data_IF_553929527485
#
_entry.id   IF_553929527485
#
_cell.length_a   1.000
_cell.length_b   1.000
_cell.length_c   1.000
_cell.angle_alpha   90.00
_cell.angle_beta   90.00
_cell.angle_gamma   90.00
#
_symmetry.space_group_name_H-M   'P 1'
#
loop_
_entity.id
_entity.type
_entity.pdbx_description
1 polymer ?
#
# COMPACT_ATOMS: atom_id res chain seq x y z
N UNK A 1 -31.04 13.78 -16.66
CA UNK A 1 -32.19 13.54 -15.38
C UNK A 1 -32.49 11.78 -15.72
N UNK A 2 -32.34 11.28 -14.33
CA UNK A 2 -32.73 9.56 -14.59
C UNK A 2 -34.40 10.12 -14.53
N UNK A 3 -34.73 8.99 -15.53
CA UNK A 3 -36.16 8.25 -15.84
C UNK A 3 -36.63 7.79 -14.34
N UNK A 4 -38.51 8.63 -14.34
CA UNK A 4 -38.73 7.97 -13.23
C UNK A 4 -38.85 6.38 -13.28
N UNK A 5 -39.07 6.10 -14.14
CA UNK A 5 -39.03 4.50 -14.32
C UNK A 5 -37.43 3.62 -13.71
N UNK A 6 -36.34 4.31 -14.37
CA UNK A 6 -35.41 4.29 -13.65
C UNK A 6 -34.85 4.42 -11.76
N UNK A 7 -35.56 5.32 -11.77
CA UNK A 7 -35.62 5.68 -10.06
C UNK A 7 -36.77 4.73 -9.35
N UNK A 8 -37.64 4.08 -10.00
CA UNK A 8 -38.06 2.99 -9.08
C UNK A 8 -37.71 2.13 -8.95
N UNK A 9 -36.75 1.51 -9.91
CA UNK A 9 -35.97 0.22 -10.25
C UNK A 9 -34.52 0.57 -9.34
N UNK A 10 -33.71 1.54 -9.20
CA UNK A 10 -33.03 1.98 -7.88
C UNK A 10 -33.13 1.54 -6.85
N UNK A 11 -34.59 2.16 -6.46
CA UNK A 11 -34.87 1.95 -5.35
C UNK A 11 -35.38 0.34 -4.59
N UNK A 12 -36.34 -0.19 -5.85
CA UNK A 12 -36.60 -1.49 -5.32
C UNK A 12 -34.83 -2.09 -4.94
N UNK A 13 -33.86 -1.93 -5.85
CA UNK A 13 -32.85 -2.55 -5.64
C UNK A 13 -31.74 -1.71 -4.21
N UNK A 14 -32.65 -1.42 -3.41
CA UNK A 14 -32.29 -0.73 -2.24
C UNK A 14 -31.11 0.45 -2.15
N UNK A 15 -31.01 0.86 -3.04
CA UNK A 15 -30.43 2.18 -3.26
C UNK A 15 -31.36 3.39 -2.37
N UNK A 16 -30.66 4.54 -1.69
CA UNK A 16 -30.72 5.57 -1.18
C UNK A 16 -30.79 6.85 -2.11
N UNK A 17 -31.47 7.21 -2.62
CA UNK A 17 -31.34 8.32 -3.81
C UNK A 17 -31.03 9.60 -2.87
N UNK A 18 -31.76 9.75 -2.42
CA UNK A 18 -31.82 10.87 -1.22
C UNK A 18 -30.26 11.15 -0.94
N UNK A 19 -29.73 9.89 0.04
CA UNK A 19 -28.34 9.97 0.15
C UNK A 19 -27.14 10.50 -0.54
N UNK A 20 -27.63 9.69 -1.52
CA UNK A 20 -26.73 9.57 -2.38
C UNK A 20 -27.09 11.17 -3.55
N UNK A 21 -28.23 11.87 -3.70
CA UNK A 21 -28.11 12.95 -3.99
C UNK A 21 -27.17 14.06 -2.84
N UNK A 22 -27.04 13.95 -2.01
CA UNK A 22 -26.80 14.84 -1.03
C UNK A 22 -25.11 14.44 -1.23
N UNK A 23 -24.48 12.99 -0.94
CA UNK A 23 -22.82 12.82 -1.12
C UNK A 23 -22.35 12.88 -2.17
N UNK A 24 -23.23 13.00 -3.72
CA UNK A 24 -22.42 12.97 -4.44
C UNK A 24 -21.20 13.89 -4.87
N UNK A 25 -20.21 13.96 -5.86
CA UNK A 25 -19.35 15.21 -5.82
C UNK A 25 -19.75 16.31 -7.23
N UNK A 26 -19.81 17.41 -6.25
CA UNK A 26 -20.28 18.44 -6.83
C UNK A 26 -19.07 18.71 -8.08
N UNK A 27 -19.86 19.09 -8.94
CA UNK A 27 -19.08 18.82 -10.76
C UNK A 27 -18.99 17.36 -11.40
N UNK A 28 -19.68 16.20 -10.66
CA UNK A 28 -19.21 14.91 -11.54
C UNK A 28 -17.92 14.45 -11.40
N UNK A 29 -17.69 12.93 -11.66
CA UNK A 29 -16.48 12.57 -11.82
C UNK A 29 -15.95 12.06 -13.24
N UNK A 30 -15.62 12.33 -13.97
CA UNK A 30 -14.78 11.83 -15.31
C UNK A 30 -13.70 10.86 -15.13
N UNK A 31 -14.16 9.51 -15.46
CA UNK A 31 -13.54 8.38 -15.46
C UNK A 31 -12.87 7.95 -16.74
N UNK A 32 -13.31 8.86 -18.02
CA UNK A 32 -12.80 7.95 -19.22
C UNK A 32 -11.08 8.19 -19.56
N UNK A 33 -10.40 9.12 -18.63
CA UNK A 33 -9.27 9.15 -19.48
C UNK A 33 -8.43 8.35 -18.28
N UNK A 34 -7.67 7.70 -19.12
CA UNK A 34 -6.93 6.34 -18.43
C UNK A 34 -5.94 6.93 -17.23
N UNK A 35 -5.62 7.59 -17.88
CA UNK A 35 -3.93 8.02 -16.96
C UNK A 35 -4.52 8.91 -15.46
N UNK A 36 -5.19 9.51 -15.73
CA UNK A 36 -6.35 10.35 -14.39
C UNK A 36 -7.35 10.22 -14.16
N UNK A 37 -8.13 10.28 -12.88
CA UNK A 37 -9.68 10.88 -12.49
C UNK A 37 -9.46 12.21 -13.02
N UNK A 38 -10.86 12.81 -13.71
CA UNK A 38 -11.47 14.16 -13.23
C UNK A 38 -12.21 14.49 -12.52
N UNK A 39 -12.43 15.47 -11.13
CA UNK A 39 -13.33 15.52 -10.24
C UNK A 39 -13.47 17.20 -10.26
N UNK A 40 -14.52 17.38 -10.36
CA UNK A 40 -15.51 19.08 -10.56
C UNK A 40 -14.12 20.14 -11.63
N UNK A 41 -13.18 19.46 -11.91
CA UNK A 41 -11.89 20.61 -12.44
C UNK A 41 -10.49 20.28 -11.56
N UNK A 42 -10.39 19.65 -10.80
CA UNK A 42 -9.19 18.81 -10.16
C UNK A 42 -8.82 17.51 -10.87
N UNK A 43 -7.74 17.15 -10.81
CA UNK A 43 -7.09 15.85 -11.56
C UNK A 43 -6.43 14.81 -10.45
N UNK A 44 -6.76 13.53 -10.46
CA UNK A 44 -5.96 12.37 -9.13
C UNK A 44 -5.74 11.21 -10.28
N UNK A 45 -4.70 10.77 -9.64
CA UNK A 45 -4.14 9.30 -10.24
C UNK A 45 -3.36 9.05 -9.33
N UNK A 46 -3.68 7.72 -9.11
CA UNK A 46 -3.32 6.50 -7.91
C UNK A 46 -1.68 5.96 -8.53
N UNK A 47 -0.67 6.57 -7.74
CA UNK A 47 0.58 5.46 -8.10
C UNK A 47 0.78 3.92 -7.08
N UNK A 48 0.40 3.60 -7.46
CA UNK A 48 0.00 1.74 -7.03
C UNK A 48 1.90 1.47 -6.81
N UNK A 49 1.98 0.80 -5.13
CA UNK A 49 3.12 0.35 -4.82
C UNK A 49 3.20 -1.11 -5.22
N UNK A 50 3.90 -1.60 -6.51
CA UNK A 50 3.59 -2.94 -6.93
C UNK A 50 5.39 -3.98 -6.69
N UNK A 51 6.21 -2.97 -6.32
CA UNK A 51 7.29 -4.08 -6.01
C UNK A 51 7.61 -3.29 -4.70
N UNK A 52 8.42 -4.30 -3.86
CA UNK A 52 8.98 -4.07 -2.26
C UNK A 52 10.51 -4.37 -2.60
N UNK A 53 11.31 -3.87 -1.90
CA UNK A 53 12.89 -4.73 -1.36
C UNK A 53 13.22 -5.82 -1.40
N UNK A 54 13.85 -6.72 -2.05
CA UNK A 54 13.50 -8.20 -1.79
C UNK A 54 14.96 -8.07 -0.22
N UNK A 55 15.57 -7.40 0.46
CA UNK A 55 16.13 -7.08 1.82
C UNK A 55 15.21 -6.92 2.50
N UNK A 56 15.29 -6.96 4.16
CA UNK A 56 14.41 -6.82 4.81
C UNK A 56 14.03 -5.14 4.83
N UNK A 57 12.87 -5.30 5.21
CA UNK A 57 12.09 -3.47 5.11
C UNK A 57 13.06 -3.02 6.66
N UNK A 58 13.64 -2.03 6.21
CA UNK A 58 13.92 -0.91 7.52
C UNK A 58 12.91 -0.18 8.17
N UNK A 59 12.72 0.01 9.39
CA UNK A 59 11.87 0.60 10.20
C UNK A 59 11.73 1.78 9.81
N UNK A 60 9.77 2.14 9.67
CA UNK A 60 9.41 3.30 9.86
C UNK A 60 9.51 3.27 8.01
N UNK A 61 9.44 2.39 7.79
CA UNK A 61 9.38 2.20 5.44
C UNK A 61 8.06 3.14 5.15
N UNK A 62 7.01 2.55 5.83
CA UNK A 62 6.07 3.63 5.34
C UNK A 62 5.97 4.70 5.62
N UNK A 63 6.49 5.78 6.40
CA UNK A 63 6.99 6.95 6.30
C UNK A 63 7.39 7.22 4.58
N UNK A 64 7.92 6.24 3.45
CA UNK A 64 8.16 6.91 2.82
C UNK A 64 7.06 7.46 1.41
N UNK A 65 5.91 6.95 1.57
CA UNK A 65 4.51 7.21 1.16
C UNK A 65 3.84 8.03 1.67
N UNK A 66 3.86 8.32 2.83
CA UNK A 66 3.13 9.17 3.16
C UNK A 66 3.88 10.54 3.39
N UNK A 67 4.96 10.66 3.12
CA UNK A 67 5.53 11.81 3.44
C UNK A 67 4.86 13.48 2.88
N UNK A 68 4.35 12.65 1.28
CA UNK A 68 3.88 13.77 0.61
C UNK A 68 2.88 14.96 0.38
N UNK A 69 2.80 15.75 0.38
CA UNK A 69 1.80 16.94 0.50
C UNK A 69 1.06 16.80 -0.45
N UNK A 70 -0.20 16.93 -0.71
CA UNK A 70 -1.91 16.91 -1.43
C UNK A 70 -1.76 15.53 -2.06
N UNK A 71 -1.36 14.27 -1.34
CA UNK A 71 -1.41 13.08 -1.20
C UNK A 71 -2.63 11.98 -0.07
N UNK A 72 -3.33 11.47 -0.84
CA UNK A 72 -4.41 10.54 0.55
C UNK A 72 -3.46 8.95 0.24
N UNK A 73 -2.73 8.57 1.15
CA UNK A 73 -2.19 7.03 0.82
C UNK A 73 -3.10 6.33 1.55
N UNK A 74 -3.39 5.00 0.73
CA UNK A 74 -4.42 4.06 1.39
C UNK A 74 -3.62 2.70 1.58
N UNK A 75 -3.44 1.90 2.80
CA UNK A 75 -2.82 0.76 2.57
C UNK A 75 -4.15 -0.34 3.17
N UNK A 76 -4.49 -1.42 2.23
CA UNK A 76 -5.33 -2.10 2.30
C UNK A 76 -4.31 -3.71 3.29
N UNK A 77 -5.23 -3.95 4.06
CA UNK A 77 -4.47 -4.89 4.54
C UNK A 77 -5.75 -6.47 5.07
N UNK A 78 -5.16 -7.17 3.90
CA UNK A 78 -6.03 -8.65 4.14
C UNK A 78 -5.08 -9.91 4.66
N UNK A 79 -5.70 -10.76 5.38
CA UNK A 79 -5.08 -12.08 6.14
C UNK A 79 -5.56 -13.09 4.66
N UNK A 80 -4.22 -13.64 4.51
CA UNK A 80 -3.86 -14.83 3.86
C UNK A 80 -4.10 -16.16 3.79
N UNK A 81 -4.28 -17.08 3.03
CA UNK A 81 -4.75 -18.56 3.82
C UNK A 81 -2.92 -19.48 3.35
N UNK A 82 -2.99 -19.27 5.05
CA UNK A 82 -1.55 -19.79 5.28
C UNK A 82 -1.24 -21.29 4.94
N UNK A 83 -2.37 -21.55 4.79
CA UNK A 83 -2.32 -23.40 4.22
C UNK A 83 -1.50 -23.40 2.83
N UNK A 84 -1.99 -22.30 1.69
CA UNK A 84 -1.77 -22.14 0.89
C UNK A 84 -0.08 -21.70 0.46
N UNK A 85 0.00 -20.72 1.55
CA UNK A 85 1.11 -19.94 1.55
C UNK A 85 2.29 -21.00 1.55
N UNK A 86 1.89 -21.73 2.96
CA UNK A 86 2.81 -22.92 3.50
C UNK A 86 3.37 -23.93 2.09
N UNK A 87 1.94 -24.52 1.70
CA UNK A 87 2.58 -25.54 0.24
C UNK A 87 3.23 -24.69 -1.03
N UNK A 88 2.96 -23.50 -1.14
CA UNK A 88 3.71 -23.19 -2.34
C UNK A 88 5.12 -22.74 -1.96
N UNK A 89 5.41 -21.95 -0.44
CA UNK A 89 7.09 -21.99 -0.02
C UNK A 89 7.42 -23.35 -0.06
N UNK A 90 6.66 -24.52 0.56
CA UNK A 90 7.50 -25.73 0.68
C UNK A 90 7.79 -26.46 -0.94
N UNK A 91 7.32 -25.82 -1.72
CA UNK A 91 7.45 -26.49 -2.86
C UNK A 91 8.59 -25.53 -3.76
N UNK A 92 8.63 -24.24 -3.45
CA UNK A 92 9.36 -22.99 -3.79
C UNK A 92 11.25 -23.73 -3.14
N UNK A 93 10.92 -24.13 -2.00
CA UNK A 93 12.07 -24.54 -1.21
C UNK A 93 12.95 -26.24 -1.92
N UNK A 94 11.84 -26.44 -2.37
CA UNK A 94 12.26 -27.91 -2.47
C UNK A 94 13.10 -27.49 -4.27
N UNK A 95 12.43 -26.74 -4.81
CA UNK A 95 12.89 -26.50 -6.27
C UNK A 95 14.12 -25.40 -6.38
N UNK A 96 14.23 -24.33 -5.18
CA UNK A 96 15.38 -23.46 -5.40
C UNK A 96 16.55 -25.08 -4.55
N UNK A 97 16.25 -25.47 -3.43
CA UNK A 97 17.74 -26.59 -2.97
C UNK A 97 18.11 -27.48 -4.35
N UNK A 98 16.86 -27.76 -5.27
CA UNK A 98 17.66 -28.69 -6.52
C UNK A 98 18.28 -27.33 -7.56
N UNK A 99 18.31 -26.37 -7.49
CA UNK A 99 18.68 -25.54 -8.39
C UNK A 99 20.00 -25.32 -8.24
N UNK A 100 20.11 -24.89 -6.86
CA UNK A 100 21.22 -25.02 -6.25
C UNK A 100 22.94 -25.99 -6.13
N UNK A 101 21.62 -27.18 -6.19
CA UNK A 101 22.82 -28.55 -6.23
C UNK A 101 22.63 -29.42 -7.24
N UNK A 102 22.17 -28.49 -8.60
CA UNK A 102 22.77 -28.13 -9.97
C UNK A 102 24.12 -28.56 -10.43
N UNK A 103 24.77 -29.27 -10.91
CA UNK A 103 25.90 -29.38 -11.30
C UNK A 103 26.35 -28.90 -12.28
N UNK A 104 25.66 -28.71 -13.21
CA UNK A 104 25.69 -28.43 -14.69
C UNK A 104 25.33 -26.74 -14.76
N UNK A 105 24.45 -26.19 -13.33
CA UNK A 105 24.49 -24.76 -13.44
C UNK A 105 25.51 -23.80 -13.77
N UNK A 106 25.71 -22.43 -13.69
CA UNK A 106 26.90 -21.31 -13.76
C UNK A 106 26.85 -21.47 -12.37
N UNK A 107 28.14 -21.14 -11.56
CA UNK A 107 28.57 -21.07 -9.58
C UNK A 107 27.56 -19.96 -9.41
N UNK A 108 27.71 -18.93 -10.17
CA UNK A 108 26.62 -17.71 -9.54
C UNK A 108 25.15 -17.91 -9.76
N UNK A 109 24.62 -18.31 -10.07
CA UNK A 109 22.76 -19.04 -10.69
C UNK A 109 22.91 -19.93 -9.35
N UNK A 110 23.88 -20.78 -9.43
CA UNK A 110 23.56 -21.82 -8.08
C UNK A 110 24.12 -21.31 -6.31
N UNK A 111 24.84 -20.23 -6.72
CA UNK A 111 24.67 -19.11 -5.35
C UNK A 111 23.79 -18.30 -4.77
N UNK A 112 22.85 -17.65 -6.01
CA UNK A 112 21.71 -16.95 -5.90
C UNK A 112 20.50 -18.19 -5.77
N UNK A 113 20.57 -19.09 -6.05
CA UNK A 113 19.57 -20.19 -5.45
C UNK A 113 19.72 -20.61 -4.16
N UNK A 114 20.69 -21.16 -3.68
CA UNK A 114 21.34 -21.40 -2.54
C UNK A 114 20.72 -19.67 -1.60
N UNK A 115 20.89 -18.61 -1.56
CA UNK A 115 20.98 -17.25 -0.62
C UNK A 115 19.22 -17.53 -0.99
N UNK A 116 18.23 -17.60 -1.88
CA UNK A 116 16.96 -17.75 -1.99
C UNK A 116 16.23 -18.84 -1.25
N UNK A 117 16.78 -19.95 -1.58
CA UNK A 117 16.21 -21.06 -0.69
C UNK A 117 16.67 -20.82 0.76
N UNK A 118 17.46 -20.23 1.49
CA UNK A 118 18.45 -20.19 2.70
C UNK A 118 17.32 -19.03 3.31
N UNK A 119 16.67 -17.91 2.40
CA UNK A 119 15.64 -17.49 3.21
C UNK A 119 14.10 -17.70 2.92
N UNK A 120 13.67 -18.46 1.65
CA UNK A 120 12.35 -18.94 1.93
C UNK A 120 12.34 -19.99 3.05
N UNK A 121 13.03 -21.01 3.84
CA UNK A 121 13.62 -22.04 4.39
C UNK A 121 13.22 -20.96 5.73
N UNK A 122 13.68 -19.87 6.10
CA UNK A 122 13.89 -18.99 7.55
C UNK A 122 12.31 -18.54 7.36
N UNK A 123 11.62 -17.80 6.22
CA UNK A 123 9.84 -17.44 6.36
C UNK A 123 9.17 -18.82 6.69
N UNK A 124 9.84 -20.04 5.93
CA UNK A 124 8.85 -20.81 6.21
C UNK A 124 8.84 -21.44 8.08
N UNK A 125 10.01 -21.27 8.17
CA UNK A 125 10.15 -21.29 9.88
C UNK A 125 9.71 -20.61 10.89
N UNK A 126 9.42 -19.46 10.17
CA UNK A 126 8.89 -18.37 11.09
C UNK A 126 7.40 -18.59 10.87
N UNK A 127 6.82 -18.81 10.03
CA UNK A 127 5.39 -19.45 9.40
C UNK A 127 5.13 -20.61 10.42
N UNK A 128 5.75 -21.47 11.23
CA UNK A 128 5.46 -22.29 11.88
C UNK A 128 5.61 -22.23 13.20
N UNK A 129 6.66 -21.17 13.55
CA UNK A 129 6.19 -20.66 15.26
C UNK A 129 5.09 -18.92 15.65
N UNK A 130 4.40 -19.22 14.45
CA UNK A 130 3.04 -18.14 14.61
C UNK A 130 3.39 -16.64 14.21
N UNK A 131 3.80 -16.64 12.74
CA UNK A 131 4.06 -15.62 12.42
C UNK A 131 2.83 -15.76 10.96
N UNK A 132 2.18 -14.74 10.57
CA UNK A 132 1.18 -15.00 9.63
C UNK A 132 1.50 -13.88 8.25
N UNK A 133 1.12 -14.43 7.34
CA UNK A 133 1.19 -13.79 6.30
C UNK A 133 0.07 -12.99 6.03
N UNK A 134 -0.25 -11.62 5.40
CA UNK A 134 -0.53 -10.83 5.41
C UNK A 134 -0.58 -10.43 3.85
N UNK A 135 -2.04 -9.85 3.17
CA UNK A 135 -1.87 -9.14 2.07
C UNK A 135 -2.38 -7.92 2.06
N UNK A 136 -0.80 -7.06 1.29
CA UNK A 136 -0.63 -5.63 1.65
C UNK A 136 -0.65 -4.86 0.37
N UNK A 137 -1.63 -3.95 -0.20
CA UNK A 137 -1.77 -3.56 -1.06
C UNK A 137 -1.57 -1.63 -0.89
N UNK A 138 -0.74 -0.63 -1.49
CA UNK A 138 -0.57 0.48 -0.96
C UNK A 138 -0.52 0.99 -1.97
N UNK A 139 -1.36 2.12 -2.37
CA UNK A 139 -1.63 3.27 -2.88
C UNK A 139 -1.68 4.79 -2.72
N UNK A 140 -1.10 5.52 -3.44
CA UNK A 140 -0.85 6.96 -3.15
C UNK A 140 -1.81 7.50 -4.35
N UNK A 141 -3.19 8.19 -3.85
CA UNK A 141 -3.60 9.13 -4.39
C UNK A 141 -2.93 10.50 -4.27
N UNK A 142 -2.58 10.75 -5.84
CA UNK A 142 -1.90 12.41 -5.84
C UNK A 142 -3.14 13.38 -6.67
N UNK A 143 -3.46 14.38 -5.70
CA UNK A 143 -3.93 15.56 -6.36
C UNK A 143 -3.77 16.66 -6.73
N UNK A 144 -4.55 17.47 -7.67
CA UNK A 144 -3.99 18.70 -8.19
C UNK A 144 -4.42 19.35 -8.74
N UNK A 145 -4.56 20.81 -9.30
CA UNK A 145 -5.67 21.58 -9.21
C UNK A 145 -5.39 21.07 -10.98
N UNK A 146 -4.53 21.05 -11.91
CA UNK A 146 -4.83 20.52 -13.07
C UNK A 146 -3.87 19.29 -13.81
N UNK A 147 -3.33 18.81 -14.64
CA UNK A 147 -2.94 17.92 -15.19
C UNK A 147 -1.54 17.89 -15.45
N UNK A 148 -0.84 19.21 -15.70
CA UNK A 148 0.46 19.93 -15.87
C UNK A 148 1.18 19.53 -14.32
N UNK A 149 0.74 20.20 -13.33
CA UNK A 149 0.70 20.10 -11.67
C UNK A 149 0.82 18.63 -11.25
N UNK A 150 -0.41 17.83 -11.80
CA UNK A 150 -0.76 16.18 -11.51
C UNK A 150 1.01 15.53 -11.89
N UNK A 151 1.52 15.88 -13.24
CA UNK A 151 2.31 15.11 -13.82
C UNK A 151 3.40 15.92 -13.19
N UNK A 152 3.78 16.36 -12.40
CA UNK A 152 5.05 16.70 -12.14
C UNK A 152 5.28 16.35 -10.60
N UNK A 153 3.99 16.13 -9.75
CA UNK A 153 3.67 15.80 -8.78
C UNK A 153 4.20 14.36 -8.75
N UNK A 154 3.56 13.67 -9.88
CA UNK A 154 3.95 12.16 -10.24
C UNK A 154 5.31 11.83 -10.14
N UNK A 155 5.80 12.77 -11.01
CA UNK A 155 7.19 12.57 -11.77
C UNK A 155 8.29 12.77 -10.29
N UNK A 156 7.84 13.91 -9.48
CA UNK A 156 8.69 14.32 -7.78
C UNK A 156 8.35 12.47 -6.89
N UNK A 157 7.48 12.72 -6.69
CA UNK A 157 7.00 11.04 -5.78
C UNK A 157 8.10 9.86 -6.26
N UNK A 158 7.99 9.55 -8.16
CA UNK A 158 8.65 8.48 -8.14
C UNK A 158 10.00 8.50 -8.47
N UNK A 159 10.30 9.21 -8.78
CA UNK A 159 11.95 9.90 -8.70
C UNK A 159 12.62 10.09 -7.36
N UNK A 160 12.02 10.27 -6.51
CA UNK A 160 11.82 10.62 -4.86
C UNK A 160 12.20 9.27 -4.39
N UNK A 161 11.37 8.06 -5.15
CA UNK A 161 11.09 6.95 -4.80
C UNK A 161 12.39 6.22 -4.99
N UNK A 162 12.86 5.03 -3.88
CA UNK A 162 13.99 4.67 -3.80
C UNK A 162 13.84 3.43 -4.91
N UNK A 163 15.20 2.70 -5.49
CA UNK A 163 14.87 2.08 -6.55
C UNK A 163 13.98 0.24 -5.94
N UNK A 164 14.77 0.24 -5.34
CA UNK A 164 14.22 -1.18 -4.42
C UNK A 164 12.37 -0.89 -4.46
N UNK A 165 12.34 0.06 -4.41
CA UNK A 165 10.41 0.31 -4.25
C UNK A 165 9.83 0.11 -5.45
N UNK A 166 8.93 -0.04 -6.26
CA UNK A 166 8.54 -0.18 -7.96
C UNK A 166 7.05 0.51 -7.45
N UNK A 167 7.36 1.76 -8.36
CA UNK A 167 5.39 2.87 -7.81
C UNK A 167 5.45 3.27 -9.53
N UNK A 168 4.33 3.26 -9.81
CA UNK A 168 3.60 3.21 -11.50
C UNK A 168 1.98 3.34 -11.16
N UNK A 169 1.67 4.50 -11.93
CA UNK A 169 0.27 4.78 -12.30
C UNK A 169 -0.18 3.50 -13.15
N UNK A 170 -0.86 2.90 -12.52
CA UNK A 170 -1.81 2.09 -13.84
C UNK A 170 -2.25 2.65 -14.51
N UNK A 171 -2.14 2.69 -16.25
CA UNK A 171 -2.76 3.66 -17.08
C UNK A 171 -3.96 2.32 -17.54
N UNK A 172 -5.66 2.86 -17.48
CA UNK A 172 -6.52 2.33 -17.76
C UNK A 172 -7.59 1.55 -16.80
N UNK A 173 -6.78 1.42 -15.52
CA UNK A 173 -6.83 1.00 -14.07
C UNK A 173 -7.57 1.74 -12.90
N UNK A 174 -7.33 2.97 -13.19
CA UNK A 174 -7.54 4.24 -12.69
C UNK A 174 -9.06 4.43 -11.68
N UNK A 175 -9.72 4.24 -12.39
CA UNK A 175 -10.93 3.98 -11.67
C UNK A 175 -11.51 2.88 -11.07
N UNK A 176 -10.94 1.63 -11.49
CA UNK A 176 -10.69 0.35 -10.49
C UNK A 176 -10.00 0.82 -9.36
N UNK A 177 -8.53 1.24 -9.16
CA UNK A 177 -7.69 1.71 -8.31
C UNK A 177 -8.65 2.39 -7.16
N UNK A 178 -9.37 3.84 -7.82
CA UNK A 178 -10.58 4.37 -7.05
C UNK A 178 -10.88 4.02 -6.46
N UNK A 179 -11.76 2.85 -7.25
CA UNK A 179 -13.02 1.86 -6.49
C UNK A 179 -12.27 1.43 -5.09
N UNK A 180 -11.07 0.64 -5.40
CA UNK A 180 -10.57 0.08 -4.20
C UNK A 180 -10.27 0.75 -2.71
N UNK A 181 -10.50 2.13 -2.69
CA UNK A 181 -11.17 2.70 -1.31
C UNK A 181 -12.29 2.52 -0.47
N UNK A 182 -13.01 2.22 -1.18
CA UNK A 182 -14.15 1.84 -0.78
C UNK A 182 -14.67 0.23 -0.91
N UNK A 183 -13.74 -0.60 -1.55
CA UNK A 183 -13.95 -2.58 -1.17
C UNK A 183 -12.61 -3.12 -0.44
N UNK A 184 -13.79 -3.62 0.52
CA UNK A 184 -12.59 -4.28 1.51
C UNK A 184 -11.37 -4.98 0.91
N UNK A 185 -10.17 -5.34 1.58
CA UNK A 185 -9.23 -5.55 0.86
C UNK A 185 -9.07 -7.26 0.01
N UNK A 186 -9.76 -8.01 1.19
CA UNK A 186 -10.02 -9.21 0.35
C UNK A 186 -11.03 -9.35 -0.87
N UNK A 187 -11.81 -8.30 -0.80
CA UNK A 187 -12.74 -8.23 -2.11
C UNK A 187 -12.10 -7.59 -3.40
N UNK A 188 -10.87 -7.01 -3.27
CA UNK A 188 -10.15 -5.66 -4.42
C UNK A 188 -9.71 -6.69 -5.41
N UNK A 189 -9.53 -8.38 -5.55
CA UNK A 189 -9.08 -9.06 -6.57
C UNK A 189 -10.95 -8.98 -7.03
N UNK A 190 -11.83 -8.83 -6.70
CA UNK A 190 -13.55 -8.91 -7.37
C UNK A 190 -13.11 -7.28 -8.57
N UNK A 191 -12.61 -6.53 -8.21
CA UNK A 191 -12.45 -5.57 -9.09
C UNK A 191 -12.39 -5.72 -10.44
N UNK A 192 -12.48 -5.03 -11.37
CA UNK A 192 -12.18 -5.43 -13.40
C UNK A 192 -10.77 -5.77 -13.18
N UNK A 193 -9.84 -5.05 -12.57
CA UNK A 193 -8.68 -5.25 -12.56
C UNK A 193 -7.55 -6.14 -11.99
N UNK A 194 -8.49 -7.08 -11.19
CA UNK A 194 -8.37 -8.31 -10.82
C UNK A 194 -7.01 -8.31 -9.86
N UNK A 195 -6.67 -7.26 -9.64
CA UNK A 195 -4.87 -6.53 -8.77
C UNK A 195 -5.40 -7.48 -7.37
N UNK A 196 -4.20 -8.29 -6.95
CA UNK A 196 -4.08 -9.32 -5.81
C UNK A 196 -3.12 -8.16 -4.99
N UNK A 197 -3.02 -7.98 -3.86
CA UNK A 197 -1.75 -7.32 -3.29
C UNK A 197 -0.48 -8.08 -2.53
N UNK A 198 0.69 -7.84 -2.89
CA UNK A 198 1.68 -8.55 -2.32
C UNK A 198 1.59 -8.92 -1.07
N UNK A 199 1.93 -10.39 -0.64
CA UNK A 199 1.89 -11.42 0.47
C UNK A 199 3.42 -10.77 0.93
N UNK A 200 3.10 -10.01 2.37
CA UNK A 200 4.10 -9.64 3.62
C UNK A 200 4.00 -10.55 4.67
N UNK A 201 4.98 -10.94 5.57
CA UNK A 201 4.63 -10.96 6.95
C UNK A 201 4.42 -9.96 7.46
N UNK A 202 3.24 -10.33 8.66
CA UNK A 202 2.92 -9.42 9.91
C UNK A 202 3.91 -8.50 10.65
N UNK A 203 4.72 -9.66 10.92
CA UNK A 203 6.08 -8.45 11.47
C UNK A 203 6.97 -7.46 11.07
N UNK A 204 6.71 -7.60 9.69
CA UNK A 204 7.32 -6.44 8.69
C UNK A 204 6.26 -5.69 8.65
N UNK A 205 5.24 -5.18 8.51
CA UNK A 205 3.76 -4.40 8.75
C UNK A 205 4.02 -3.87 9.48
N UNK A 206 4.04 -4.53 10.90
CA UNK A 206 4.71 -4.10 12.06
C UNK A 206 5.68 -2.78 11.91
N UNK A 207 7.03 -3.09 11.43
CA UNK A 207 7.99 -2.55 11.42
C UNK A 207 7.69 -1.14 10.71
N UNK A 208 6.54 -0.87 9.90
CA UNK A 208 6.34 -0.29 9.02
C UNK A 208 5.97 1.18 9.45
N UNK A 209 5.90 1.60 10.83
CA UNK A 209 5.23 2.79 11.13
C UNK A 209 5.17 3.88 10.74
N UNK A 210 3.93 4.76 9.73
CA UNK A 210 4.21 5.38 9.07
C UNK A 210 4.60 6.96 9.77
N UNK A 211 3.94 6.58 11.04
CA UNK A 211 4.37 8.57 11.26
C UNK A 211 5.42 8.47 12.15
N UNK A 212 6.45 9.76 12.05
CA UNK A 212 7.53 9.47 12.83
C UNK A 212 7.63 10.77 13.74
N UNK A 213 6.64 10.73 14.57
CA UNK A 213 6.71 11.90 15.65
C UNK A 213 6.78 11.24 16.85
N UNK A 214 8.02 11.12 17.76
CA UNK A 214 8.08 10.92 18.93
C UNK A 214 8.05 12.00 19.58
N UNK A 215 7.03 13.06 20.27
CA UNK A 215 7.22 14.18 20.63
C UNK A 215 6.73 13.74 22.53
N UNK A 216 7.63 14.48 23.34
CA UNK A 216 6.98 14.52 24.88
C UNK A 216 6.67 15.80 24.95
N UNK A 217 5.14 15.65 25.35
CA UNK A 217 4.78 17.45 25.60
C UNK A 217 4.29 17.09 26.91
N UNK A 218 4.67 17.72 27.84
CA UNK A 218 4.45 17.26 29.35
C UNK A 218 4.23 18.82 29.58
N UNK A 219 2.93 19.08 29.88
CA UNK A 219 2.01 20.70 30.41
C UNK A 219 2.87 21.71 30.90
N UNK A 220 4.11 21.08 31.85
CA UNK A 220 4.88 22.10 32.57
C UNK A 220 6.34 21.53 32.23
N UNK A 221 6.48 20.56 31.31
CA UNK A 221 8.46 20.60 30.61
C UNK A 221 8.74 21.50 30.53
N UNK A 222 10.37 20.74 30.55
CA UNK A 222 11.22 21.87 29.93
C UNK A 222 11.61 21.51 28.72
N UNK A 223 12.19 22.19 28.30
CA UNK A 223 12.60 21.76 26.31
C UNK A 223 14.17 21.08 26.62
N UNK A 224 13.80 19.28 26.55
CA UNK A 224 15.44 19.06 26.62
C UNK A 224 15.97 18.85 25.35
N UNK A 225 15.15 18.70 24.25
CA UNK A 225 15.69 18.65 22.78
C UNK A 225 14.90 18.46 21.93
N UNK A 226 15.38 17.76 20.91
CA UNK A 226 14.44 16.98 20.05
C UNK A 226 15.05 15.63 19.41
N UNK A 227 13.97 14.98 19.68
CA UNK A 227 14.37 13.01 19.25
C UNK A 227 14.74 12.72 17.99
N UNK A 228 15.29 12.00 17.21
CA UNK A 228 15.70 11.42 16.41
C UNK A 228 15.20 11.54 15.14
N UNK A 229 13.62 11.94 15.15
CA UNK A 229 12.50 12.62 14.40
C UNK A 229 12.14 14.03 14.26
N UNK A 230 12.50 15.00 15.03
CA UNK A 230 12.67 16.18 15.41
C UNK A 230 11.71 16.44 16.01
N UNK A 231 10.70 15.18 16.55
CA UNK A 231 9.84 16.10 17.74
C UNK A 231 10.17 16.37 18.71
N UNK A 232 9.61 17.36 19.76
CA UNK A 232 10.07 18.29 20.65
C UNK A 232 10.18 17.12 21.97
N UNK A 233 10.74 17.57 22.72
CA UNK A 233 10.92 16.47 24.22
C UNK A 233 10.81 17.43 25.09
N UNK A 234 9.30 17.91 25.51
CA UNK A 234 9.44 18.96 26.96
C UNK A 234 8.92 18.06 28.13
N UNK A 235 10.05 17.92 29.07
CA UNK A 235 10.32 16.34 30.21
C UNK A 235 9.64 17.55 31.00
N UNK A 236 8.92 17.41 31.79
CA UNK A 236 8.60 17.30 33.36
C UNK A 236 9.00 16.08 34.31
N UNK A 237 9.98 15.84 34.97
CA UNK A 237 10.26 14.72 35.71
C UNK A 237 9.36 14.64 36.87
N UNK A 238 8.54 15.62 37.36
CA UNK A 238 7.77 15.34 38.49
C UNK A 238 6.69 15.39 37.82
N UNK A 239 5.93 15.30 36.41
CA UNK A 239 4.64 14.85 35.74
C UNK A 239 4.53 13.59 36.90
N UNK A 240 3.68 13.34 37.36
CA UNK A 240 2.76 12.10 37.72
C UNK A 240 1.57 12.32 36.71
N UNK A 241 1.42 11.23 36.10
CA UNK A 241 0.24 11.07 35.09
C UNK A 241 -0.46 10.36 35.98
#
# INVERSE_FOLDING_TARGET
MLTRRRVKQLQAAGYDLALLAHTQPQGNVDTTLDSHLVFGGSCVACLHVFKFPKERLAYFWLRKFMKYDFTVTSISLGTEDQRKIRKALQNSVAETNSQARDLNAKPIARMEADEANQKQAALLRDLLHAEKMKRLSIRVFVYADNEAQLRQRLTKITEDMPDDFGVRVFYGEQEAEFRSLYVPAEKQCLLDNHRQGTPVAASVIGHGFPFNHIELDDPHGVYLGCSKTQGKIMLDPFYVG
#
